data_IF_704660265131
#
_entry.id   IF_704660265131
#
_cell.length_a   1.000
_cell.length_b   1.000
_cell.length_c   1.000
_cell.angle_alpha   90.00
_cell.angle_beta   90.00
_cell.angle_gamma   90.00
#
_symmetry.space_group_name_H-M   'P 1'
#
loop_
_entity.id
_entity.type
_entity.pdbx_description
1 polymer ?
#
# COMPACT_ATOMS: atom_id res chain seq x y z
N UNK A 1 8.07 -30.41 -19.13
CA UNK A 1 9.22 -30.19 -19.74
C UNK A 1 9.84 -29.73 -19.02
N UNK A 2 11.28 -29.90 -19.55
CA UNK A 2 12.77 -29.42 -18.57
C UNK A 2 13.02 -28.33 -19.14
N UNK A 3 13.42 -27.12 -17.85
CA UNK A 3 14.00 -25.84 -18.23
C UNK A 3 14.97 -25.71 -18.84
N UNK A 4 15.13 -25.98 -20.31
CA UNK A 4 16.16 -26.13 -20.67
C UNK A 4 16.72 -24.54 -21.38
N UNK A 5 16.24 -23.18 -20.82
CA UNK A 5 16.77 -22.40 -21.21
C UNK A 5 17.24 -22.39 -19.53
N UNK A 6 17.12 -22.50 -18.63
CA UNK A 6 17.68 -22.61 -17.33
C UNK A 6 19.50 -23.45 -17.89
N UNK A 7 19.11 -25.14 -17.90
CA UNK A 7 20.11 -25.19 -18.54
C UNK A 7 20.94 -25.15 -19.87
N UNK A 8 20.88 -24.20 -20.82
CA UNK A 8 21.71 -23.58 -21.82
C UNK A 8 22.65 -22.15 -20.96
N UNK A 9 21.66 -21.52 -20.37
CA UNK A 9 22.33 -20.75 -19.79
C UNK A 9 23.51 -20.96 -18.82
N UNK A 10 23.29 -21.91 -17.77
CA UNK A 10 24.53 -22.48 -17.40
C UNK A 10 25.52 -22.99 -18.03
N UNK A 11 25.17 -23.70 -19.05
CA UNK A 11 26.52 -24.39 -19.89
C UNK A 11 26.86 -22.87 -21.14
N UNK A 12 26.46 -21.84 -21.22
CA UNK A 12 27.52 -20.78 -21.73
C UNK A 12 27.79 -20.16 -20.69
N UNK A 13 27.73 -20.00 -19.72
CA UNK A 13 28.41 -19.64 -17.94
C UNK A 13 29.87 -19.94 -18.23
N UNK A 14 29.77 -21.62 -18.62
CA UNK A 14 30.97 -22.26 -18.39
C UNK A 14 30.91 -22.55 -16.59
N UNK A 15 29.73 -22.97 -15.80
CA UNK A 15 30.00 -23.16 -14.62
C UNK A 15 29.35 -24.46 -14.46
N UNK A 16 29.39 -25.14 -13.95
CA UNK A 16 28.83 -26.70 -13.26
C UNK A 16 27.64 -25.71 -12.15
N UNK A 17 27.14 -26.66 -11.91
CA UNK A 17 26.14 -27.16 -10.91
C UNK A 17 26.25 -26.83 -9.53
N UNK A 18 27.53 -27.44 -9.73
CA UNK A 18 28.25 -27.62 -8.12
C UNK A 18 28.71 -25.72 -7.72
N UNK A 19 29.07 -25.39 -8.36
CA UNK A 19 29.81 -23.75 -8.76
C UNK A 19 28.38 -23.00 -8.26
N UNK A 20 27.70 -22.78 -8.98
CA UNK A 20 26.37 -22.22 -8.86
C UNK A 20 25.77 -22.86 -7.67
N UNK A 21 25.57 -24.24 -7.48
CA UNK A 21 25.27 -24.12 -5.72
C UNK A 21 25.28 -23.69 -4.77
N UNK A 22 27.11 -23.34 -5.02
CA UNK A 22 28.19 -23.01 -4.20
C UNK A 22 27.86 -21.77 -3.87
N UNK A 23 27.69 -21.01 -4.70
CA UNK A 23 27.32 -19.38 -4.72
C UNK A 23 25.97 -19.20 -4.63
N UNK A 24 25.02 -19.63 -4.65
CA UNK A 24 23.56 -19.61 -3.91
C UNK A 24 23.37 -20.29 -2.29
N UNK A 25 24.58 -20.81 -2.25
CA UNK A 25 24.15 -21.38 -0.44
C UNK A 25 23.19 -22.49 -0.81
N UNK A 26 23.11 -23.58 -1.85
CA UNK A 26 22.19 -24.64 -2.15
C UNK A 26 22.55 -25.98 -2.15
N UNK A 27 22.33 -27.17 -2.46
CA UNK A 27 23.24 -28.53 -3.27
C UNK A 27 22.48 -28.35 -4.54
N UNK A 28 23.81 -28.70 -5.10
CA UNK A 28 23.81 -29.18 -6.51
C UNK A 28 22.55 -29.75 -7.43
N UNK A 29 21.47 -30.54 -6.43
CA UNK A 29 20.85 -31.53 -6.69
C UNK A 29 19.76 -30.32 -6.66
N UNK A 30 19.63 -29.80 -5.69
CA UNK A 30 18.69 -28.36 -6.21
C UNK A 30 18.68 -27.36 -7.11
N UNK A 31 19.91 -27.29 -7.76
CA UNK A 31 19.94 -26.55 -8.91
C UNK A 31 19.28 -27.26 -10.19
N UNK A 32 19.94 -28.89 -9.94
CA UNK A 32 19.03 -29.50 -11.15
C UNK A 32 17.85 -30.13 -11.39
N UNK A 33 17.40 -30.39 -9.82
CA UNK A 33 15.65 -30.37 -10.00
C UNK A 33 15.17 -28.94 -10.40
N UNK A 34 15.61 -27.63 -10.63
CA UNK A 34 14.91 -26.50 -11.24
C UNK A 34 15.29 -26.78 -12.95
N UNK A 35 16.24 -27.63 -13.35
CA UNK A 35 16.12 -27.69 -14.86
C UNK A 35 15.50 -28.81 -14.76
N UNK A 36 15.11 -30.31 -13.82
CA UNK A 36 14.45 -31.54 -14.94
C UNK A 36 13.08 -31.51 -13.81
N UNK A 37 12.92 -30.54 -13.13
CA UNK A 37 11.68 -31.01 -12.47
C UNK A 37 10.38 -29.47 -12.43
N UNK A 38 10.06 -29.58 -13.42
CA UNK A 38 8.95 -28.02 -13.75
C UNK A 38 7.91 -27.48 -13.08
N UNK A 39 7.58 -27.95 -11.92
CA UNK A 39 6.70 -28.36 -10.74
C UNK A 39 7.18 -27.69 -9.65
N UNK A 40 8.89 -27.96 -9.21
CA UNK A 40 9.88 -27.22 -8.49
C UNK A 40 10.68 -26.13 -8.81
N UNK A 41 10.40 -24.83 -8.75
CA UNK A 41 10.90 -23.71 -9.13
C UNK A 41 11.36 -23.11 -7.85
N UNK A 42 12.37 -22.73 -8.05
CA UNK A 42 13.21 -22.08 -7.00
C UNK A 42 12.46 -20.81 -6.02
N UNK A 43 12.57 -21.01 -4.91
CA UNK A 43 11.79 -19.10 -4.18
C UNK A 43 12.55 -18.06 -4.99
N UNK A 44 12.02 -17.00 -5.20
CA UNK A 44 11.98 -15.65 -5.55
C UNK A 44 12.94 -15.39 -5.52
N UNK A 45 13.85 -15.30 -4.05
CA UNK A 45 15.33 -14.71 -3.96
C UNK A 45 16.14 -15.60 -4.77
N UNK A 46 15.99 -17.02 -5.02
CA UNK A 46 17.44 -17.83 -6.19
C UNK A 46 16.97 -17.43 -7.13
N UNK A 47 15.59 -17.54 -7.69
CA UNK A 47 15.47 -17.07 -8.99
C UNK A 47 16.62 -15.78 -9.28
N UNK A 48 16.18 -14.78 -8.80
CA UNK A 48 17.03 -13.70 -8.88
C UNK A 48 18.45 -13.97 -8.82
N UNK A 49 18.93 -14.48 -7.73
CA UNK A 49 20.26 -14.66 -7.68
C UNK A 49 20.93 -15.27 -8.68
N UNK A 50 20.23 -16.50 -9.24
CA UNK A 50 20.27 -17.18 -10.71
C UNK A 50 20.54 -16.58 -11.87
N UNK A 51 19.37 -15.66 -11.65
CA UNK A 51 19.72 -15.11 -12.90
C UNK A 51 20.51 -13.78 -13.08
N UNK A 52 21.02 -13.49 -11.79
CA UNK A 52 21.80 -12.32 -11.72
C UNK A 52 23.62 -12.74 -11.97
N UNK A 53 23.93 -14.22 -11.73
CA UNK A 53 24.83 -14.87 -11.79
C UNK A 53 25.04 -15.39 -13.26
N UNK A 54 24.21 -15.63 -13.97
CA UNK A 54 24.01 -16.39 -15.07
C UNK A 54 23.95 -15.01 -16.56
N UNK A 55 23.64 -13.85 -15.56
CA UNK A 55 23.30 -12.62 -16.72
C UNK A 55 22.60 -12.73 -17.71
N UNK A 56 21.07 -13.03 -17.09
CA UNK A 56 20.03 -13.04 -17.77
C UNK A 56 18.86 -12.80 -17.11
N UNK A 57 17.76 -12.26 -17.71
CA UNK A 57 16.44 -12.29 -16.97
C UNK A 57 16.13 -13.24 -16.50
N UNK A 58 14.87 -13.12 -15.59
CA UNK A 58 14.65 -14.16 -14.48
C UNK A 58 13.37 -14.43 -15.11
N UNK A 59 12.51 -13.70 -16.42
CA UNK A 59 11.93 -14.25 -17.37
C UNK A 59 11.97 -15.13 -18.61
N UNK A 60 13.79 -14.58 -18.68
CA UNK A 60 13.83 -15.60 -19.51
C UNK A 60 14.09 -17.12 -19.42
N UNK A 61 14.78 -17.22 -18.00
CA UNK A 61 14.83 -18.16 -17.24
C UNK A 61 14.20 -19.31 -16.71
N UNK A 62 12.85 -18.57 -16.61
CA UNK A 62 11.16 -18.62 -16.07
C UNK A 62 10.44 -18.00 -16.71
N UNK A 63 10.07 -18.87 -18.51
CA UNK A 63 9.00 -18.12 -19.13
C UNK A 63 7.87 -18.03 -18.44
N UNK A 64 7.18 -18.15 -17.05
CA UNK A 64 5.65 -17.92 -16.74
C UNK A 64 5.93 -16.83 -15.21
N UNK A 65 7.19 -16.36 -15.62
CA UNK A 65 7.69 -15.16 -14.35
C UNK A 65 7.80 -13.99 -15.52
N UNK A 66 6.95 -12.81 -15.69
CA UNK A 66 6.61 -12.12 -16.20
C UNK A 66 8.35 -11.05 -16.61
N UNK A 67 7.91 -10.82 -17.21
CA UNK A 67 9.40 -9.87 -17.76
C UNK A 67 9.41 -8.38 -16.98
N UNK A 68 10.29 -8.03 -16.75
CA UNK A 68 10.57 -6.61 -16.05
C UNK A 68 9.32 -5.64 -16.94
N UNK A 69 9.74 -5.23 -18.13
CA UNK A 69 8.79 -4.85 -18.84
C UNK A 69 6.96 -4.82 -18.90
N UNK A 70 6.67 -6.43 -18.91
CA UNK A 70 5.45 -6.62 -18.46
C UNK A 70 4.74 -6.20 -17.48
N UNK A 71 5.92 -6.03 -16.05
CA UNK A 71 5.10 -5.43 -14.87
C UNK A 71 5.33 -4.37 -14.82
N UNK A 72 6.15 -3.77 -16.14
CA UNK A 72 6.32 -2.00 -15.85
C UNK A 72 4.92 -1.60 -16.46
N UNK A 73 4.56 -2.12 -17.97
CA UNK A 73 3.91 -1.83 -18.87
C UNK A 73 2.06 -2.02 -17.76
N UNK A 74 2.23 -3.09 -16.72
CA UNK A 74 1.04 -3.48 -15.72
C UNK A 74 0.56 -2.00 -14.87
N UNK A 75 2.02 -2.16 -14.57
CA UNK A 75 1.76 -0.95 -13.83
C UNK A 75 1.48 0.50 -14.12
N UNK A 76 1.77 1.02 -15.36
CA UNK A 76 1.41 2.07 -15.82
C UNK A 76 0.07 2.21 -16.18
N UNK A 77 -0.47 1.26 -16.83
CA UNK A 77 -1.92 0.57 -16.57
C UNK A 77 -2.55 1.26 -15.06
N UNK A 78 -1.94 1.05 -14.13
CA UNK A 78 -2.64 1.21 -12.91
C UNK A 78 -2.87 2.63 -12.54
N UNK A 79 -1.50 3.94 -13.30
CA UNK A 79 -1.45 5.23 -13.29
C UNK A 79 -2.99 5.68 -13.66
N UNK A 80 -3.84 6.05 -13.22
CA UNK A 80 -5.02 6.92 -14.28
C UNK A 80 -4.62 8.11 -13.95
N UNK A 81 -3.81 8.74 -13.39
CA UNK A 81 -3.45 10.50 -12.93
C UNK A 81 -2.31 10.25 -12.25
N UNK A 82 -1.05 11.25 -12.08
CA UNK A 82 -0.40 11.96 -11.39
C UNK A 82 -0.69 13.44 -10.80
N UNK A 83 -1.16 13.70 -9.93
CA UNK A 83 -1.31 15.15 -9.89
C UNK A 83 -0.16 15.87 -9.32
N UNK A 84 0.90 16.63 -9.37
CA UNK A 84 1.90 17.18 -8.91
C UNK A 84 2.00 17.59 -7.60
N UNK A 85 0.84 18.06 -6.82
CA UNK A 85 0.33 18.35 -5.70
C UNK A 85 -1.29 17.80 -4.93
N UNK A 86 -1.09 18.11 -3.77
CA UNK A 86 -2.62 17.45 -3.38
C UNK A 86 -3.39 18.51 -3.65
N UNK A 87 -3.14 19.90 -3.69
CA UNK A 87 -3.89 21.11 -3.86
C UNK A 87 -4.70 21.32 -4.90
N UNK A 88 -3.95 20.48 -6.62
CA UNK A 88 -4.67 20.41 -7.50
C UNK A 88 -5.65 19.33 -7.85
N UNK A 89 -5.51 18.42 -6.59
CA UNK A 89 -6.65 17.60 -6.81
C UNK A 89 -8.07 18.24 -7.24
N UNK A 90 -9.02 17.85 -7.53
CA UNK A 90 -10.68 18.33 -8.02
C UNK A 90 -11.08 18.06 -7.00
N UNK A 91 -11.68 18.69 -6.01
CA UNK A 91 -12.23 18.83 -4.60
C UNK A 91 -13.45 17.62 -4.66
N UNK A 92 -14.02 17.32 -5.71
CA UNK A 92 -15.21 16.78 -6.25
C UNK A 92 -14.40 15.38 -6.49
N UNK A 93 -13.41 15.08 -6.49
CA UNK A 93 -12.98 13.53 -6.70
C UNK A 93 -13.03 12.76 -5.89
N UNK A 94 -12.69 13.71 -4.44
CA UNK A 94 -12.71 12.77 -3.03
C UNK A 94 -14.34 12.29 -1.95
N UNK A 95 -14.84 12.94 -2.74
CA UNK A 95 -16.23 13.02 -2.62
C UNK A 95 -16.87 11.24 -2.94
N UNK A 96 -17.18 11.44 -4.75
CA UNK A 96 -16.81 10.79 -5.59
C UNK A 96 -15.97 9.38 -5.51
N UNK A 97 -15.07 9.46 -5.20
CA UNK A 97 -14.41 8.60 -4.77
C UNK A 97 -14.94 7.36 -4.16
N UNK A 98 -15.32 7.74 -2.96
CA UNK A 98 -16.72 6.83 -2.07
C UNK A 98 -17.53 7.09 -2.62
N UNK A 99 -18.35 8.08 -3.29
CA UNK A 99 -19.57 7.42 -3.33
C UNK A 99 -19.71 5.92 -4.44
N UNK A 100 -18.66 5.68 -5.18
CA UNK A 100 -18.50 4.68 -6.31
C UNK A 100 -18.21 3.37 -5.30
N UNK A 101 -18.23 3.44 -4.29
CA UNK A 101 -17.85 2.40 -3.66
C UNK A 101 -18.73 1.24 -3.37
N UNK A 102 -19.06 0.21 -3.52
CA UNK A 102 -19.89 -1.01 -3.45
C UNK A 102 -19.33 -2.04 -2.33
N UNK A 103 -17.89 -2.57 -2.22
CA UNK A 103 -17.69 -3.55 -1.15
C UNK A 103 -17.25 -3.19 -0.06
N UNK A 104 -16.54 -1.77 0.22
CA UNK A 104 -15.52 -1.38 1.30
C UNK A 104 -14.94 0.24 0.46
N UNK A 105 -14.70 0.86 1.64
CA UNK A 105 -13.42 1.73 1.66
C UNK A 105 -12.66 2.32 2.82
N UNK A 106 -11.71 2.17 2.56
CA UNK A 106 -10.88 2.82 3.83
C UNK A 106 -10.26 4.26 3.36
N UNK A 107 -9.96 5.06 4.83
CA UNK A 107 -9.26 6.56 5.14
C UNK A 107 -8.19 6.30 5.69
N UNK A 108 -7.03 5.97 5.18
CA UNK A 108 -5.83 6.29 6.32
C UNK A 108 -4.56 7.24 5.97
N UNK A 109 -5.32 8.22 7.31
CA UNK A 109 -4.17 9.41 7.18
C UNK A 109 -3.28 9.56 8.43
N UNK A 110 -2.56 10.57 9.24
CA UNK A 110 -2.48 11.04 10.29
C UNK A 110 -4.06 11.98 10.88
N UNK A 111 -4.27 12.86 10.37
CA UNK A 111 -5.62 13.35 10.00
C UNK A 111 -6.60 14.03 9.19
N UNK A 112 -5.97 13.98 8.01
CA UNK A 112 -7.22 14.33 6.90
C UNK A 112 -7.65 15.15 7.41
N UNK A 113 -7.32 16.09 7.76
CA UNK A 113 -8.84 17.12 8.43
C UNK A 113 -9.60 18.05 7.26
N UNK A 114 -8.78 18.35 6.19
CA UNK A 114 -10.06 18.72 5.28
C UNK A 114 -11.26 18.25 4.92
N UNK A 115 -10.85 16.66 4.89
CA UNK A 115 -11.69 15.98 4.41
C UNK A 115 -12.91 15.80 5.66
N UNK A 116 -12.30 15.84 6.68
CA UNK A 116 -13.32 15.61 8.05
C UNK A 116 -14.46 17.36 8.06
N UNK A 117 -13.74 17.88 7.26
CA UNK A 117 -14.96 19.60 6.94
C UNK A 117 -15.95 18.98 5.79
N UNK A 118 -15.70 18.28 4.73
CA UNK A 118 -16.23 17.99 3.87
C UNK A 118 -17.64 17.26 3.64
N UNK A 119 -19.14 18.28 3.93
CA UNK A 119 -20.12 17.88 3.83
C UNK A 119 -20.63 16.74 2.99
N UNK A 120 -19.95 16.66 1.61
CA UNK A 120 -20.41 15.85 0.53
C UNK A 120 -20.27 14.34 1.21
N UNK A 121 -18.47 14.03 1.87
CA UNK A 121 -17.73 13.09 1.97
C UNK A 121 -19.25 12.80 3.41
N UNK A 122 -18.97 13.37 3.98
CA UNK A 122 -19.82 12.74 5.29
C UNK A 122 -21.23 12.46 5.06
N UNK A 123 -21.97 13.33 4.14
CA UNK A 123 -23.06 12.46 3.57
C UNK A 123 -22.64 11.04 3.02
N UNK A 124 -22.04 10.71 2.44
CA UNK A 124 -21.60 9.92 1.47
C UNK A 124 -21.28 8.57 2.66
N UNK A 125 -20.69 8.86 3.74
CA UNK A 125 -20.55 8.16 4.24
C UNK A 125 -21.47 7.09 5.20
N UNK A 126 -22.79 8.10 5.50
CA UNK A 126 -23.99 7.97 5.96
C UNK A 126 -24.40 7.14 5.02
N UNK A 127 -24.60 7.56 3.69
CA UNK A 127 -25.27 6.64 2.96
C UNK A 127 -24.53 4.97 2.60
N UNK A 128 -23.34 4.74 2.53
CA UNK A 128 -22.74 3.48 2.60
C UNK A 128 -22.99 2.85 3.34
N UNK A 129 -23.07 3.55 4.82
CA UNK A 129 -23.39 2.37 5.75
C UNK A 129 -24.78 2.35 6.14
N UNK A 130 -25.84 3.06 5.52
CA UNK A 130 -26.78 2.30 5.47
C UNK A 130 -26.88 1.75 4.43
N UNK A 131 -26.09 1.26 3.53
CA UNK A 131 -26.20 0.42 2.15
C UNK A 131 -25.58 -0.58 2.55
N UNK A 132 -24.72 -1.03 4.04
CA UNK A 132 -23.85 -2.49 4.71
C UNK A 132 -23.10 -1.96 4.31
N UNK A 133 -22.27 -1.15 3.58
CA UNK A 133 -20.71 -0.74 3.25
C UNK A 133 -20.00 -1.11 4.64
N UNK A 134 -18.94 -1.94 4.81
CA UNK A 134 -18.02 -1.34 5.50
C UNK A 134 -16.63 -0.14 5.30
N UNK A 135 -16.71 0.40 6.09
CA UNK A 135 -15.71 1.17 6.07
C UNK A 135 -14.86 1.83 7.14
N UNK A 136 -13.77 1.61 7.16
CA UNK A 136 -12.68 1.84 7.76
C UNK A 136 -12.05 3.12 7.89
N UNK A 137 -11.54 3.67 8.98
CA UNK A 137 -11.16 5.03 9.48
C UNK A 137 -9.91 4.61 10.17
N UNK A 138 -8.50 4.94 9.42
CA UNK A 138 -7.33 5.06 10.34
C UNK A 138 -6.61 6.15 10.31
N UNK A 139 -6.66 6.97 11.71
CA UNK A 139 -5.89 8.32 11.85
C UNK A 139 -4.98 8.05 12.64
N UNK A 140 -4.01 8.75 13.00
CA UNK A 140 -2.64 8.76 13.91
C UNK A 140 -2.94 9.04 15.08
N UNK A 141 -2.35 8.49 15.91
CA UNK A 141 -2.47 8.34 17.53
C UNK A 141 -1.90 9.52 17.78
N UNK A 142 -2.51 10.30 18.43
CA UNK A 142 -1.97 11.53 18.47
C UNK A 142 -0.87 11.62 19.81
N UNK A 143 -0.85 10.92 20.13
CA UNK A 143 0.08 10.37 21.71
C UNK A 143 1.48 9.51 20.89
N UNK A 144 1.49 9.51 19.97
CA UNK A 144 2.49 8.70 19.42
C UNK A 144 3.89 9.09 18.46
N UNK A 145 4.54 8.66 18.77
CA UNK A 145 6.06 9.23 18.31
C UNK A 145 6.26 9.97 16.79
N UNK A 146 5.81 8.66 15.90
CA UNK A 146 5.28 8.92 14.71
C UNK A 146 4.66 10.06 14.11
N UNK A 147 3.61 10.34 14.86
CA UNK A 147 2.67 11.72 14.94
C UNK A 147 3.74 12.85 14.83
N UNK A 148 4.13 13.07 16.19
CA UNK A 148 5.15 13.89 16.71
C UNK A 148 6.46 14.41 15.83
N UNK A 149 7.19 13.25 15.31
CA UNK A 149 8.27 13.36 14.41
C UNK A 149 7.50 14.07 13.09
N UNK A 150 6.50 13.68 12.54
CA UNK A 150 5.91 14.27 11.15
C UNK A 150 5.53 16.01 11.49
N UNK A 151 4.79 15.84 13.14
CA UNK A 151 4.82 17.39 12.85
C UNK A 151 5.99 18.30 13.50
N UNK A 152 6.94 17.95 13.66
CA UNK A 152 8.22 18.28 13.31
C UNK A 152 9.11 18.95 12.33
N UNK A 153 8.72 17.72 11.44
CA UNK A 153 9.50 17.52 10.38
C UNK A 153 8.92 18.44 8.88
N UNK A 154 7.42 18.82 9.16
CA UNK A 154 6.62 19.99 8.49
C UNK A 154 6.48 21.28 8.96
N UNK A 155 7.09 21.33 9.95
CA UNK A 155 6.89 22.99 10.56
C UNK A 155 5.64 22.67 11.39
N UNK A 156 4.62 22.21 11.44
CA UNK A 156 3.45 21.94 12.54
C UNK A 156 3.91 22.20 13.68
N UNK A 157 4.92 21.09 14.57
CA UNK A 157 4.99 21.08 15.98
C UNK A 157 3.71 20.05 16.44
N UNK A 158 3.40 20.35 17.39
CA UNK A 158 3.10 19.47 18.64
C UNK A 158 1.39 19.77 18.11
N UNK A 159 0.96 21.45 17.31
CA UNK A 159 -0.21 21.17 16.81
C UNK A 159 -1.06 20.14 15.49
N UNK A 160 0.11 19.17 15.21
CA UNK A 160 -0.06 17.78 14.83
C UNK A 160 -1.07 16.88 15.52
N UNK A 161 -0.62 16.65 16.59
CA UNK A 161 -1.91 16.14 17.18
C UNK A 161 -3.04 16.98 18.22
N UNK A 162 -2.84 18.13 17.79
CA UNK A 162 -4.26 18.69 17.57
C UNK A 162 -5.80 18.85 16.80
N UNK A 163 -4.29 18.90 15.47
CA UNK A 163 -5.51 18.51 14.05
C UNK A 163 -5.74 16.84 13.83
N UNK A 164 -5.15 16.30 14.87
CA UNK A 164 -5.85 14.80 14.77
C UNK A 164 -7.20 14.47 15.90
N UNK A 165 -7.15 15.57 16.68
CA UNK A 165 -7.64 15.49 18.37
C UNK A 165 -9.15 16.52 17.18
N UNK A 166 -9.15 17.15 16.96
CA UNK A 166 -10.11 18.06 15.93
C UNK A 166 -10.96 16.97 14.83
N UNK A 167 -9.94 16.21 13.83
CA UNK A 167 -10.67 15.56 13.10
C UNK A 167 -11.44 14.35 13.19
N UNK A 168 -11.24 14.10 14.97
CA UNK A 168 -12.12 13.17 15.46
C UNK A 168 -13.21 13.61 15.60
N UNK A 169 -13.30 14.82 16.27
CA UNK A 169 -14.60 15.41 16.46
C UNK A 169 -15.21 15.65 15.86
N UNK A 170 -14.44 16.09 14.37
CA UNK A 170 -15.25 16.74 13.27
C UNK A 170 -16.00 15.41 12.95
N UNK A 171 -15.31 14.00 13.12
CA UNK A 171 -16.27 12.62 12.61
C UNK A 171 -17.19 12.00 14.15
N UNK A 172 -17.68 12.86 14.83
CA UNK A 172 -18.65 12.52 16.02
C UNK A 172 -19.78 11.75 15.30
N UNK A 173 -20.18 12.67 14.29
CA UNK A 173 -21.68 11.90 13.89
C UNK A 173 -21.74 10.46 12.65
N UNK A 174 -20.49 9.99 12.82
CA UNK A 174 -20.09 9.28 12.00
C UNK A 174 -19.61 7.87 12.98
N UNK A 175 -19.73 8.31 14.29
CA UNK A 175 -18.81 7.38 15.20
C UNK A 175 -20.37 6.49 15.51
N UNK A 176 -20.22 4.73 15.64
CA UNK A 176 -21.27 4.08 15.91
C UNK A 176 -22.31 3.73 14.99
N UNK A 177 -22.01 4.75 13.49
CA UNK A 177 -23.32 4.06 12.28
C UNK A 177 -22.56 2.55 11.83
N UNK A 178 -23.58 1.90 11.64
CA UNK A 178 -23.51 0.19 11.09
C UNK A 178 -22.23 0.60 9.90
N UNK A 179 -21.52 -0.61 10.32
CA UNK A 179 -20.01 -0.78 9.27
C UNK A 179 -19.27 0.23 8.82
N UNK A 180 -18.90 0.98 9.93
CA UNK A 180 -18.28 1.99 10.10
C UNK A 180 -17.17 1.69 11.55
N UNK A 181 -15.75 1.70 11.18
CA UNK A 181 -14.87 1.56 12.28
C UNK A 181 -13.64 2.54 12.13
N UNK A 182 -13.46 3.04 13.56
CA UNK A 182 -12.38 3.89 13.90
C UNK A 182 -11.24 3.40 14.44
N UNK A 183 -9.92 3.42 13.92
CA UNK A 183 -8.66 3.20 14.78
C UNK A 183 -7.64 4.35 14.93
N UNK A 184 -6.80 4.32 15.70
CA UNK A 184 -5.81 4.90 15.68
C UNK A 184 -4.92 3.96 15.50
N UNK A 185 -3.45 4.42 14.18
CA UNK A 185 -2.24 4.01 14.47
C UNK A 185 -1.19 5.01 14.79
N UNK A 186 -0.14 3.94 15.09
CA UNK A 186 1.50 5.10 15.94
C UNK A 186 2.26 4.25 14.21
N UNK A 187 1.55 4.10 13.46
CA UNK A 187 3.08 3.79 11.95
C UNK A 187 3.77 5.19 11.81
N UNK A 188 4.77 4.91 11.29
CA UNK A 188 5.26 5.70 10.53
C UNK A 188 4.65 6.25 9.26
N UNK A 189 4.07 7.02 8.66
CA UNK A 189 3.12 7.51 7.85
C UNK A 189 4.13 7.69 6.70
N UNK A 190 4.14 6.93 5.18
CA UNK A 190 4.84 7.07 4.53
C UNK A 190 3.76 8.06 2.92
N UNK A 191 2.83 7.20 3.24
CA UNK A 191 1.14 7.91 2.36
C UNK A 191 -0.03 8.34 2.99
N UNK A 192 -0.50 9.11 2.81
CA UNK A 192 -1.61 9.24 3.23
C UNK A 192 -2.74 8.46 2.13
N UNK A 193 -3.67 7.35 2.66
CA UNK A 193 -4.26 6.72 1.21
C UNK A 193 -6.02 6.86 1.42
N UNK A 194 -6.27 6.80 0.34
CA UNK A 194 -7.77 6.90 0.05
C UNK A 194 -8.31 6.17 -0.68
N UNK A 195 -8.97 4.76 -0.48
CA UNK A 195 -9.45 3.52 -1.10
C UNK A 195 -10.36 3.79 -1.31
N UNK A 196 -11.64 3.23 -2.17
CA UNK A 196 -12.81 2.55 -2.71
C UNK A 196 -12.66 1.78 -3.61
N UNK A 197 -12.68 0.54 -3.01
CA UNK A 197 -12.50 -0.57 -4.10
C UNK A 197 -11.42 -0.93 -4.64
N UNK A 198 -11.31 -0.36 -5.74
CA UNK A 198 -10.35 -1.06 -6.78
C UNK A 198 -9.77 0.13 -7.47
N UNK A 199 -9.94 1.07 -6.87
CA UNK A 199 -9.85 3.19 -6.65
C UNK A 199 -9.09 3.11 -5.67
N UNK A 200 -7.95 4.31 -6.04
CA UNK A 200 -6.87 4.55 -4.63
C UNK A 200 -6.62 6.10 -5.17
N UNK A 201 -6.35 7.05 -4.49
CA UNK A 201 -5.35 8.15 -4.51
C UNK A 201 -4.72 7.86 -3.42
N UNK A 202 -2.96 7.69 -3.39
CA UNK A 202 -2.12 7.45 -2.76
C UNK A 202 -1.18 9.07 -2.94
N UNK A 203 -1.91 9.81 -1.83
CA UNK A 203 -1.20 11.19 -1.27
C UNK A 203 0.32 10.50 -0.80
N UNK A 204 1.17 11.17 -1.78
CA UNK A 204 2.80 10.62 -0.65
C UNK A 204 3.40 11.82 0.18
N UNK A 205 4.34 11.28 1.06
CA UNK A 205 4.53 12.67 1.71
C UNK A 205 6.46 12.83 1.19
N UNK A 206 6.73 13.62 1.51
CA UNK A 206 7.87 14.52 1.68
C UNK A 206 8.23 15.23 2.46
N UNK A 207 9.79 15.07 2.84
CA UNK A 207 9.95 14.89 3.70
C UNK A 207 9.98 16.96 3.80
N UNK A 208 9.52 17.39 5.08
CA UNK A 208 9.85 19.04 5.08
C UNK A 208 8.27 19.54 4.33
N UNK A 209 7.80 18.84 3.72
CA UNK A 209 6.63 19.40 2.65
C UNK A 209 5.43 19.26 3.50
N UNK A 210 4.56 20.18 3.43
CA UNK A 210 3.07 19.83 4.17
C UNK A 210 2.42 18.93 3.12
N UNK A 211 1.06 17.61 3.66
CA UNK A 211 0.79 17.02 2.96
C UNK A 211 -0.45 17.76 1.52
N UNK A 212 -0.44 19.03 1.97
CA UNK A 212 -1.26 19.39 0.47
C UNK A 212 -0.02 20.08 -0.82
N UNK A 213 1.13 20.07 -0.62
CA UNK A 213 2.39 20.39 -1.52
C UNK A 213 2.92 19.20 -2.01
N UNK A 214 2.41 18.06 -1.26
CA UNK A 214 2.70 16.54 -2.13
C UNK A 214 2.11 15.88 -3.22
N UNK A 215 2.78 15.38 -4.14
CA UNK A 215 1.84 14.57 -5.02
C UNK A 215 0.90 13.72 -4.84
N UNK A 216 0.08 12.98 -5.35
CA UNK A 216 -0.71 12.06 -5.61
C UNK A 216 -1.07 11.44 -6.70
N UNK A 217 -0.77 10.11 -6.63
CA UNK A 217 -1.17 8.86 -7.76
C UNK A 217 -2.97 8.15 -7.33
N UNK A 218 -3.01 8.43 -8.69
CA UNK A 218 -4.76 8.05 -8.51
C UNK A 218 -4.74 6.91 -9.36
N UNK A 219 -4.84 5.18 -8.81
CA UNK A 219 -4.64 4.36 -9.36
C UNK A 219 -5.83 3.08 -9.19
N UNK A 220 -5.51 2.94 -10.30
CA UNK A 220 -7.02 1.80 -10.45
C UNK A 220 -6.46 0.56 -10.67
N UNK A 221 -6.59 -0.32 -9.43
CA UNK A 221 -6.78 -1.76 -9.93
C UNK A 221 -6.92 -2.41 -11.62
N UNK A 222 -5.78 -3.49 -11.97
CA UNK A 222 -5.72 -4.03 -13.37
C UNK A 222 -5.33 -5.03 -13.40
N UNK A 223 -6.07 -6.33 -13.84
CA UNK A 223 -5.38 -7.58 -13.68
C UNK A 223 -3.81 -7.40 -14.18
N UNK A 224 -3.05 -8.20 -13.15
CA UNK A 224 -1.49 -8.13 -13.60
C UNK A 224 -0.79 -6.83 -12.96
N UNK A 225 -1.82 -6.14 -12.60
CA UNK A 225 -1.07 -4.76 -11.64
C UNK A 225 -0.10 -5.48 -10.11
N UNK A 226 0.73 -4.31 -10.00
CA UNK A 226 0.82 -5.11 -8.37
C UNK A 226 1.17 -3.83 -7.58
N UNK A 227 1.27 -2.82 -8.31
CA UNK A 227 1.45 -1.03 -7.71
C UNK A 227 -0.19 -1.20 -6.87
N UNK A 228 -1.32 -1.47 -7.36
CA UNK A 228 -2.21 -1.23 -6.41
C UNK A 228 -2.18 -1.94 -5.13
N UNK A 229 -2.41 -3.54 -5.51
CA UNK A 229 -2.41 -4.12 -4.37
C UNK A 229 -0.95 -4.28 -2.80
N UNK A 230 0.35 -3.81 -3.47
CA UNK A 230 0.96 -3.55 -2.57
C UNK A 230 0.65 -2.77 -2.07
N UNK A 231 0.36 -1.30 -2.26
CA UNK A 231 -0.93 -0.34 -1.23
C UNK A 231 -1.43 -0.98 -0.74
N UNK A 232 -3.08 -1.55 -1.20
CA UNK A 232 -3.73 -2.40 -0.61
C UNK A 232 -3.23 -3.23 0.79
N UNK A 233 -2.10 -4.36 0.70
CA UNK A 233 -1.61 -5.00 1.44
C UNK A 233 -1.08 -3.82 2.23
N UNK A 234 -0.50 -2.86 2.34
CA UNK A 234 -0.03 -2.03 3.28
C UNK A 234 -1.20 -1.00 4.04
N UNK A 235 -2.48 -1.10 3.84
CA UNK A 235 -3.49 -0.62 4.61
C UNK A 235 -4.25 -1.70 5.08
N UNK A 236 -3.98 -2.92 4.87
CA UNK A 236 -3.97 -3.82 5.88
C UNK A 236 -3.34 -4.38 6.91
N UNK A 237 -1.74 -4.02 6.55
CA UNK A 237 -0.94 -4.33 7.59
C UNK A 237 -1.06 -3.19 9.16
N UNK A 238 -1.61 -1.67 8.56
CA UNK A 238 -1.92 -0.93 9.61
C UNK A 238 -2.89 -1.40 9.81
N UNK A 239 -4.18 -1.39 9.45
CA UNK A 239 -5.25 -2.06 9.82
C UNK A 239 -5.50 -2.76 11.34
N UNK A 240 -4.52 -3.99 11.12
CA UNK A 240 -4.88 -5.03 11.80
C UNK A 240 -3.53 -4.58 12.87
N UNK A 241 -2.91 -3.59 13.15
CA UNK A 241 -1.77 -3.08 13.86
C UNK A 241 -2.44 -1.66 14.74
N UNK A 242 -3.14 -1.46 13.71
CA UNK A 242 -4.17 -0.40 14.23
C UNK A 242 -5.18 -0.29 15.76
N UNK A 243 -5.44 0.38 16.79
CA UNK A 243 -5.96 0.46 17.79
C UNK A 243 -7.62 0.55 17.38
N UNK A 244 -8.51 -0.24 17.73
CA UNK A 244 -10.00 0.69 17.78
C UNK A 244 -10.40 1.25 18.57
N UNK A 245 -10.72 2.45 18.67
CA UNK A 245 -11.75 3.33 19.03
C UNK A 245 -13.49 3.51 19.32
N UNK A 246 -13.98 3.41 19.84
CA UNK A 246 -15.42 3.71 20.06
C UNK A 246 -16.12 5.09 19.79
N UNK A 247 -15.01 6.10 20.65
CA UNK A 247 -15.82 6.94 20.21
C UNK A 247 -14.49 8.29 20.24
N UNK A 248 -14.55 9.61 19.73
CA UNK A 248 -13.57 11.05 19.40
C UNK A 248 -12.67 11.21 20.64
N UNK A 249 -13.31 10.46 22.09
CA UNK A 249 -12.08 11.08 23.05
C UNK A 249 -11.72 10.02 24.27
N UNK A 250 -11.32 8.99 23.11
CA UNK A 250 -11.07 7.39 23.44
C UNK A 250 -9.52 7.40 22.66
N UNK A 251 -8.58 8.25 23.75
CA UNK A 251 -7.53 8.63 22.89
C UNK A 251 -6.21 7.91 23.62
N UNK A 252 -6.92 7.77 24.96
CA UNK A 252 -5.54 6.56 25.25
C UNK A 252 -5.91 4.75 25.65
N UNK A 253 -5.50 4.26 25.69
CA UNK A 253 -5.67 2.89 25.85
C UNK A 253 -6.03 3.36 27.33
N UNK A 254 -7.05 2.19 27.04
CA UNK A 254 -7.98 2.04 28.74
C UNK A 254 -6.35 0.89 29.25
N UNK A 255 -5.66 1.44 29.55
CA UNK A 255 -4.45 0.85 30.42
C UNK A 255 -5.48 0.52 32.07
N UNK A 256 -5.82 -0.91 32.29
CA UNK A 256 -5.91 -1.32 33.64
C UNK A 256 -4.51 -2.35 33.74
#
# INVERSE_FOLDING_TARGET
MANERLRGAIVESGMTLDQIAERLGVSAKTVERWINEPKRQPYRRYKYATASLLGREVSYLWPEERTSAEVTEAGNAELVQLYPHRSVVPNRLWPRLYAGAKRHFDVLVYSGFWLTEDAAFHQVVKEKSADGLRIRFMLGDPDSTAVAVRGKDEGIGDAMASKIRNALVNYTPLFRLPGVEFRLHSTTLYNSIYRADDVMLANGHLYGVGAYMAPVLHLQRVPGGELFDAYAESVERVWESARPISSPTELRGSDA
#
